data_IF_509398810232
#
_entry.id   IF_509398810232
#
_cell.length_a   1.000
_cell.length_b   1.000
_cell.length_c   1.000
_cell.angle_alpha   90.00
_cell.angle_beta   90.00
_cell.angle_gamma   90.00
#
_symmetry.space_group_name_H-M   'P 1'
#
loop_
_entity.id
_entity.type
_entity.pdbx_description
1 polymer ?
#
# COMPACT_ATOMS: atom_id res chain seq x y z
N UNK A 1 10.84 -9.45 3.46
CA UNK A 1 11.71 -8.19 3.98
C UNK A 1 11.25 -7.01 3.86
N UNK A 2 10.71 -6.15 4.42
CA UNK A 2 10.33 -4.91 4.58
C UNK A 2 11.63 -3.75 3.57
N UNK A 3 11.25 -3.30 2.14
CA UNK A 3 11.54 -2.78 1.34
C UNK A 3 11.69 -1.56 1.84
N UNK A 4 10.70 -0.96 1.53
CA UNK A 4 10.58 0.92 1.68
C UNK A 4 9.13 1.34 2.80
N UNK A 5 9.52 2.28 3.30
CA UNK A 5 8.01 2.43 4.48
C UNK A 5 8.52 4.19 4.34
N UNK A 6 6.93 4.53 3.84
CA UNK A 6 6.54 5.89 3.39
C UNK A 6 5.23 6.32 4.03
N UNK A 7 5.03 7.71 4.59
CA UNK A 7 4.04 8.39 4.48
C UNK A 7 3.52 8.89 3.97
N UNK A 8 1.58 8.89 4.01
CA UNK A 8 1.20 9.50 2.91
C UNK A 8 0.01 10.09 2.92
N UNK A 9 -0.50 11.24 2.93
CA UNK A 9 -2.00 12.07 3.40
C UNK A 9 -2.36 11.47 4.93
N UNK A 10 -1.27 10.91 6.00
CA UNK A 10 -1.39 10.77 7.19
C UNK A 10 -1.60 8.59 7.17
N UNK A 11 -1.62 8.40 6.38
CA UNK A 11 -1.59 6.66 5.94
C UNK A 11 0.07 6.49 6.33
N UNK A 12 0.50 5.11 6.67
CA UNK A 12 1.49 4.75 6.29
C UNK A 12 1.54 3.50 5.55
N UNK A 13 2.41 3.62 4.17
CA UNK A 13 2.42 2.46 3.28
C UNK A 13 4.17 2.01 4.00
N UNK A 14 3.86 0.06 3.86
CA UNK A 14 4.77 -0.40 4.22
C UNK A 14 4.39 -1.31 2.70
N UNK A 15 5.89 -1.83 2.27
CA UNK A 15 6.44 -2.37 1.12
C UNK A 15 7.13 -3.41 1.21
N UNK A 16 6.77 -4.59 1.32
CA UNK A 16 7.49 -6.12 1.24
C UNK A 16 7.81 -6.34 0.25
N UNK A 17 8.89 -6.72 -0.17
CA UNK A 17 9.35 -7.87 -1.38
C UNK A 17 9.16 -9.25 -0.55
N UNK A 18 8.28 -9.53 -1.30
CA UNK A 18 7.95 -11.44 -1.01
C UNK A 18 8.52 -12.13 -2.36
N UNK A 19 9.51 -13.15 -2.01
CA UNK A 19 10.00 -14.00 -3.19
C UNK A 19 8.99 -15.32 -3.05
N UNK A 20 7.78 -15.79 -2.99
CA UNK A 20 6.81 -16.50 -2.71
C UNK A 20 6.09 -16.75 -4.10
N UNK A 21 6.86 -16.81 -5.24
CA UNK A 21 6.01 -17.64 -6.60
C UNK A 21 5.24 -16.37 -7.30
N UNK A 22 5.47 -15.50 -8.15
CA UNK A 22 4.74 -14.80 -9.22
C UNK A 22 3.98 -13.73 -8.80
N UNK A 23 4.46 -13.16 -7.38
CA UNK A 23 4.42 -11.62 -6.82
C UNK A 23 5.56 -11.39 -6.46
N UNK A 24 6.13 -10.30 -7.13
CA UNK A 24 7.04 -9.82 -6.29
C UNK A 24 7.16 -8.95 -5.37
N UNK A 25 6.19 -8.28 -4.60
CA UNK A 25 6.01 -7.28 -3.92
C UNK A 25 4.35 -7.27 -3.54
N UNK A 26 4.82 -6.85 -1.93
CA UNK A 26 3.39 -6.98 -1.29
C UNK A 26 3.69 -5.55 -0.77
N UNK A 27 2.22 -4.69 -0.13
CA UNK A 27 2.26 -3.11 0.31
C UNK A 27 1.14 -3.91 1.50
N UNK A 28 1.89 -3.30 2.67
CA UNK A 28 0.43 -2.73 3.73
C UNK A 28 0.40 -1.46 4.11
N UNK A 29 -0.93 -0.79 4.34
CA UNK A 29 -1.84 0.38 4.12
C UNK A 29 -2.21 0.45 5.49
N UNK A 30 -1.60 1.54 6.18
CA UNK A 30 -2.62 1.71 7.38
C UNK A 30 -2.90 3.54 7.43
N UNK A 31 -4.37 3.22 7.87
CA UNK A 31 -5.00 4.38 7.84
C UNK A 31 -4.84 5.48 9.18
N UNK A 32 -5.30 6.38 9.57
CA UNK A 32 -4.94 6.97 10.34
C UNK A 32 -6.20 6.45 11.54
N UNK A 33 -6.93 5.78 11.22
CA UNK A 33 -7.94 5.19 12.55
C UNK A 33 -7.10 3.77 12.94
N UNK A 34 -5.91 3.45 12.67
CA UNK A 34 -5.50 2.01 12.93
C UNK A 34 -5.84 0.76 12.14
N UNK A 35 -6.44 1.34 11.15
CA UNK A 35 -6.80 -0.21 10.26
C UNK A 35 -5.66 -0.21 9.14
N UNK A 36 -5.44 -1.56 8.89
CA UNK A 36 -4.65 -2.19 8.16
C UNK A 36 -5.40 -2.64 7.11
N UNK A 37 -4.83 -2.58 5.56
CA UNK A 37 -4.97 -3.37 4.58
C UNK A 37 -3.87 -3.84 4.07
N UNK A 38 -3.97 -5.11 3.97
CA UNK A 38 -2.92 -6.00 3.71
C UNK A 38 -2.86 -6.25 2.10
N UNK A 39 -1.74 -5.80 0.46
CA UNK A 39 -2.20 -6.52 -0.09
C UNK A 39 -1.27 -7.37 -1.00
N UNK A 40 -1.14 -9.13 -1.15
CA UNK A 40 -0.45 -9.76 -1.59
C UNK A 40 0.30 -9.58 -3.03
N UNK A 41 -0.48 -8.60 -3.47
CA UNK A 41 -0.35 -8.85 -5.24
C UNK A 41 0.23 -6.97 -5.37
N UNK A 42 1.07 -6.40 -4.53
CA UNK A 42 1.21 -5.02 -5.01
C UNK A 42 1.96 -4.74 -6.63
N UNK A 43 2.66 -5.79 -7.17
CA UNK A 43 3.40 -6.11 -8.40
C UNK A 43 4.59 -6.08 -8.48
N UNK A 44 4.98 -6.11 -9.72
CA UNK A 44 6.09 -6.72 -10.01
C UNK A 44 7.36 -6.08 -9.85
N UNK A 45 7.43 -5.05 -9.19
CA UNK A 45 8.48 -3.68 -8.94
C UNK A 45 7.84 -3.07 -7.52
N UNK A 46 8.93 -2.55 -6.89
CA UNK A 46 8.99 -1.63 -5.99
C UNK A 46 7.23 -0.41 -5.83
N UNK A 47 8.50 0.46 -7.09
CA UNK A 47 7.77 1.55 -7.70
C UNK A 47 6.33 1.15 -7.55
N UNK A 48 5.77 0.35 -8.67
CA UNK A 48 4.45 -0.07 -8.90
C UNK A 48 3.78 -0.57 -7.70
N UNK A 49 4.18 -1.07 -6.48
CA UNK A 49 3.59 -1.43 -5.17
C UNK A 49 3.21 -0.12 -4.30
N UNK A 50 4.18 0.76 -4.99
CA UNK A 50 3.84 2.20 -4.01
C UNK A 50 2.88 2.75 -5.11
N UNK A 51 2.91 3.28 -5.83
CA UNK A 51 1.94 3.97 -6.93
C UNK A 51 0.54 2.96 -6.47
N UNK A 52 0.12 1.90 -6.39
CA UNK A 52 -0.81 1.15 -6.33
C UNK A 52 -1.15 1.72 -5.12
N UNK A 53 -0.51 1.27 -3.88
CA UNK A 53 -0.84 1.45 -2.37
C UNK A 53 -1.57 3.26 -2.47
N UNK A 54 -0.43 4.39 -2.96
CA UNK A 54 -1.17 5.63 -3.10
C UNK A 54 -2.55 5.95 -3.83
N UNK A 55 -2.63 5.40 -5.21
CA UNK A 55 -4.32 5.17 -5.82
C UNK A 55 -5.35 4.57 -4.40
N UNK A 56 -5.17 3.62 -3.91
CA UNK A 56 -5.80 2.93 -2.97
C UNK A 56 -6.27 3.98 -1.65
N UNK A 57 -5.25 4.49 -1.41
CA UNK A 57 -5.49 5.47 -0.46
C UNK A 57 -6.42 6.80 -0.89
N UNK A 58 -6.09 7.61 -2.13
CA UNK A 58 -6.50 8.32 -3.04
C UNK A 58 -7.88 8.18 -3.12
N UNK A 59 -8.33 7.23 -3.62
CA UNK A 59 -9.50 6.33 -3.66
C UNK A 59 -10.46 5.99 -2.11
N UNK A 60 -9.98 5.45 -1.27
CA UNK A 60 -10.36 6.01 0.06
C UNK A 60 -11.07 7.19 0.47
N UNK A 61 -10.43 7.98 0.30
CA UNK A 61 -10.19 9.38 0.55
C UNK A 61 -11.00 10.15 -0.26
N UNK A 62 -11.30 10.00 -1.55
CA UNK A 62 -12.12 10.88 -2.85
C UNK A 62 -13.90 9.91 -1.89
N UNK A 63 -13.72 8.81 -1.81
CA UNK A 63 -14.96 8.02 -0.90
C UNK A 63 -15.47 8.79 0.26
N UNK A 64 -14.44 9.04 1.30
CA UNK A 64 -14.73 9.61 2.61
C UNK A 64 -15.09 11.03 1.99
N UNK A 65 -14.75 11.75 1.59
CA UNK A 65 -14.68 12.96 1.49
C UNK A 65 -16.41 13.27 0.63
N UNK A 66 -16.86 12.46 -0.32
CA UNK A 66 -18.55 12.15 -1.04
C UNK A 66 -19.55 11.63 0.22
N UNK A 67 -19.05 11.56 1.45
CA UNK A 67 -20.16 11.30 2.38
C UNK A 67 -20.35 12.39 3.15
#
# INVERSE_FOLDING_TARGET
>A
MIKSTANYKDWTISVSADSNMCSNFSFDVIDPAGRTQHVGMGGDDERRAMERAKELIDLELALAEER
#
